data_IF_843198039681
#
_entry.id   IF_843198039681
#
_cell.length_a   1.000
_cell.length_b   1.000
_cell.length_c   1.000
_cell.angle_alpha   90.00
_cell.angle_beta   90.00
_cell.angle_gamma   90.00
#
_symmetry.space_group_name_H-M   'P 1'
#
loop_
_entity.id
_entity.type
_entity.pdbx_description
1 polymer ?
#
# COMPACT_ATOMS: atom_id res chain seq x y z
N UNK A 1 33.78 -25.53 -14.33
CA UNK A 1 33.40 -25.38 -13.07
C UNK A 1 32.85 -23.67 -12.61
N UNK A 2 33.10 -22.39 -13.18
CA UNK A 2 32.64 -21.05 -13.22
C UNK A 2 31.54 -21.08 -14.04
N UNK A 3 30.78 -21.89 -14.67
CA UNK A 3 29.42 -21.39 -15.51
C UNK A 3 28.42 -22.46 -15.20
N UNK A 4 28.87 -23.91 -13.90
CA UNK A 4 27.76 -24.26 -12.93
C UNK A 4 27.64 -23.49 -11.83
N UNK A 5 28.08 -22.86 -11.24
CA UNK A 5 28.19 -21.64 -10.19
C UNK A 5 27.35 -20.44 -11.08
N UNK A 6 27.80 -20.01 -12.11
CA UNK A 6 26.94 -18.90 -12.53
C UNK A 6 25.34 -19.02 -12.62
N UNK A 7 25.49 -20.43 -13.02
CA UNK A 7 23.67 -21.00 -13.56
C UNK A 7 22.92 -21.10 -11.70
N UNK A 8 23.60 -21.52 -11.02
CA UNK A 8 23.21 -21.92 -9.56
C UNK A 8 23.14 -20.05 -9.28
N UNK A 9 23.61 -19.62 -9.21
CA UNK A 9 23.71 -17.84 -8.64
C UNK A 9 22.28 -17.10 -9.39
N UNK A 10 22.29 -17.72 -10.95
CA UNK A 10 21.37 -17.04 -11.49
C UNK A 10 19.57 -17.15 -10.73
N UNK A 11 19.57 -18.71 -10.53
CA UNK A 11 18.11 -19.38 -9.75
C UNK A 11 18.25 -19.14 -8.68
N UNK A 12 18.66 -18.32 -7.36
CA UNK A 12 18.64 -17.47 -6.29
C UNK A 12 17.78 -16.39 -6.52
N UNK A 13 18.77 -15.42 -7.97
CA UNK A 13 17.82 -14.26 -7.85
C UNK A 13 16.39 -14.38 -8.47
N UNK A 14 15.83 -15.43 -9.17
CA UNK A 14 15.11 -15.59 -9.79
C UNK A 14 13.91 -15.63 -8.18
N UNK A 15 14.35 -16.69 -7.62
CA UNK A 15 13.55 -17.19 -6.39
C UNK A 15 13.30 -15.87 -5.33
N UNK A 16 13.71 -15.13 -5.63
CA UNK A 16 13.94 -13.68 -5.02
C UNK A 16 12.21 -12.74 -5.05
N UNK A 17 12.03 -13.15 -6.49
CA UNK A 17 10.87 -12.39 -7.05
C UNK A 17 9.11 -13.57 -6.50
N UNK A 18 9.45 -13.51 -5.16
CA UNK A 18 8.37 -14.44 -4.96
C UNK A 18 7.23 -13.49 -4.85
N UNK A 19 5.61 -14.25 -4.76
CA UNK A 19 4.57 -13.49 -4.70
C UNK A 19 4.71 -12.37 -3.55
N UNK A 20 5.21 -13.02 -2.39
CA UNK A 20 5.45 -11.93 -1.25
C UNK A 20 6.42 -10.75 -1.17
N UNK A 21 7.11 -10.74 -2.04
CA UNK A 21 7.82 -9.92 -2.43
C UNK A 21 7.31 -8.97 -3.50
N UNK A 22 6.46 -9.51 -4.38
CA UNK A 22 5.35 -8.94 -5.41
C UNK A 22 4.69 -7.89 -4.72
N UNK A 23 3.71 -8.42 -3.25
CA UNK A 23 2.51 -7.95 -2.95
C UNK A 23 3.43 -6.69 -2.10
N UNK A 24 4.32 -6.77 -1.25
CA UNK A 24 5.13 -5.92 -0.48
C UNK A 24 6.04 -4.45 -1.47
N UNK A 25 5.95 -4.98 -2.26
CA UNK A 25 6.64 -3.71 -3.16
C UNK A 25 5.34 -2.97 -3.76
N UNK A 26 4.29 -3.88 -4.38
CA UNK A 26 2.73 -3.05 -4.87
C UNK A 26 2.49 -2.37 -3.57
N UNK A 27 2.57 -2.93 -2.41
CA UNK A 27 1.71 -1.99 -1.01
C UNK A 27 2.99 -0.69 -0.55
N UNK A 28 4.23 -0.70 -0.90
CA UNK A 28 4.97 0.62 -0.71
C UNK A 28 4.82 0.95 -1.97
N UNK A 29 4.43 1.43 -2.80
CA UNK A 29 4.25 1.69 -3.80
C UNK A 29 2.95 2.49 -3.94
N UNK A 30 1.70 1.34 -3.35
CA UNK A 30 0.13 2.03 -3.17
C UNK A 30 0.72 3.32 -2.36
N UNK A 31 1.18 2.98 -1.08
CA UNK A 31 1.61 3.80 0.46
C UNK A 31 2.06 5.18 -0.65
N UNK A 32 2.80 5.39 -1.39
CA UNK A 32 3.14 6.25 -2.06
C UNK A 32 2.70 7.36 -2.62
N UNK A 33 1.55 6.73 -3.35
CA UNK A 33 0.35 7.36 -4.20
C UNK A 33 -1.10 7.93 -3.28
N UNK A 34 -1.22 7.05 -2.59
CA UNK A 34 -2.44 7.18 -1.22
C UNK A 34 -1.92 8.71 -0.06
N UNK A 35 -0.89 8.76 0.08
CA UNK A 35 -0.72 9.31 1.49
C UNK A 35 -0.97 11.35 0.50
N UNK A 36 -0.59 11.81 0.01
CA UNK A 36 -1.50 13.19 -0.50
C UNK A 36 -3.24 13.18 -0.56
N UNK A 37 -3.40 11.69 -0.87
CA UNK A 37 -4.82 11.60 -0.81
C UNK A 37 -5.61 11.87 0.38
N UNK A 38 -4.69 10.98 1.64
CA UNK A 38 -4.83 11.19 2.97
C UNK A 38 -4.97 12.50 3.46
N UNK A 39 -3.76 13.39 3.03
CA UNK A 39 -3.05 14.21 3.65
C UNK A 39 -4.46 15.39 3.32
N UNK A 40 -4.96 15.54 1.96
CA UNK A 40 -5.69 16.29 1.38
C UNK A 40 -7.23 16.17 1.65
N UNK A 41 -7.73 14.87 1.37
CA UNK A 41 -8.98 14.54 2.03
C UNK A 41 -9.27 14.52 3.24
N UNK A 42 -8.41 13.90 4.10
CA UNK A 42 -8.51 13.52 5.88
C UNK A 42 -7.75 14.53 6.83
N UNK A 43 -7.83 15.76 6.87
CA UNK A 43 -6.87 16.14 7.16
C UNK A 43 -7.30 16.19 8.60
N UNK A 44 -6.59 16.55 9.82
CA UNK A 44 -6.24 15.94 11.45
C UNK A 44 -6.45 14.57 11.54
N UNK A 45 -6.21 13.79 10.65
CA UNK A 45 -5.96 12.43 10.72
C UNK A 45 -4.84 11.93 11.34
N UNK A 46 -4.25 11.32 12.02
CA UNK A 46 -2.65 10.59 12.27
C UNK A 46 -2.48 9.69 10.97
N UNK A 47 -1.71 10.31 10.20
CA UNK A 47 -1.55 10.11 8.61
C UNK A 47 -1.14 8.30 8.35
N UNK A 48 -0.21 7.71 9.75
CA UNK A 48 0.58 6.76 9.63
C UNK A 48 -0.49 5.69 9.90
N UNK A 49 -1.24 5.96 11.09
CA UNK A 49 -2.40 4.77 11.09
C UNK A 49 -3.35 4.87 10.03
N UNK A 50 -3.66 5.50 9.40
CA UNK A 50 -4.87 5.84 8.13
C UNK A 50 -4.35 5.00 7.00
N UNK A 51 -3.05 5.50 7.10
CA UNK A 51 -2.71 4.49 5.80
C UNK A 51 -2.17 3.33 5.85
N UNK A 52 -1.69 2.46 7.17
CA UNK A 52 -1.70 1.26 7.34
C UNK A 52 -3.35 0.52 7.06
N UNK A 53 -4.39 0.89 8.41
CA UNK A 53 -5.86 0.40 8.11
C UNK A 53 -6.18 0.83 6.74
N UNK A 54 -5.83 1.91 5.25
CA UNK A 54 -6.28 1.41 3.57
C UNK A 54 -5.65 0.62 3.16
N UNK A 55 -4.24 0.39 3.65
CA UNK A 55 -3.81 -0.83 2.47
C UNK A 55 -4.08 -2.33 3.33
N UNK A 56 -4.31 -2.25 4.28
CA UNK A 56 -4.75 -3.27 5.16
C UNK A 56 -6.03 -3.76 4.71
N UNK A 57 -6.78 -2.84 4.63
CA UNK A 57 -8.35 -3.39 3.83
C UNK A 57 -8.37 -2.91 2.56
N UNK A 58 -7.36 -2.71 1.22
CA UNK A 58 -7.69 -2.81 0.11
C UNK A 58 -7.35 -4.03 -0.68
N UNK A 59 -8.42 -4.53 -1.69
CA UNK A 59 -7.75 -5.59 -2.41
C UNK A 59 -6.49 -5.68 -3.45
N UNK A 60 -6.04 -6.78 -3.59
CA UNK A 60 -5.36 -6.87 -4.21
C UNK A 60 -5.03 -6.27 -5.59
N UNK A 61 -6.18 -5.99 -6.10
CA UNK A 61 -6.78 -5.08 -7.41
C UNK A 61 -6.33 -3.66 -7.39
N UNK A 62 -7.31 -3.06 -6.18
CA UNK A 62 -6.96 -1.96 -5.63
C UNK A 62 -5.43 -1.65 -5.53
N UNK A 63 -4.83 -2.62 -4.56
CA UNK A 63 -3.37 -2.24 -4.81
C UNK A 63 -2.83 -2.06 -5.82
N UNK A 64 -2.73 -2.64 -6.58
CA UNK A 64 -1.88 -3.22 -8.11
C UNK A 64 -2.52 -1.25 -8.70
N UNK A 65 -3.71 -0.86 -8.50
CA UNK A 65 -3.86 0.03 -9.25
C UNK A 65 -3.45 1.41 -8.36
N UNK A 66 -3.42 1.41 -7.16
CA UNK A 66 -3.11 2.50 -6.44
C UNK A 66 -1.37 2.40 -6.65
N UNK A 67 -0.60 1.45 -6.80
CA UNK A 67 0.62 1.40 -7.03
C UNK A 67 1.20 1.82 -8.23
N UNK A 68 0.25 1.61 -9.45
CA UNK A 68 0.58 2.64 -10.65
C UNK A 68 0.69 4.01 -10.86
N UNK A 69 -0.48 4.09 -9.78
CA UNK A 69 -0.18 5.60 -9.42
C UNK A 69 0.78 6.66 -8.86
N UNK A 70 1.54 5.72 -7.79
CA UNK A 70 2.98 6.08 -7.84
C UNK A 70 3.89 6.73 -8.28
N UNK A 71 4.09 6.86 -9.63
CA UNK A 71 5.11 7.25 -10.40
C UNK A 71 4.68 8.08 -11.13
N UNK A 72 2.57 8.71 -11.45
CA UNK A 72 2.21 9.77 -12.01
C UNK A 72 1.38 10.28 -11.32
N UNK A 73 1.45 9.94 -9.73
CA UNK A 73 0.61 11.15 -8.94
C UNK A 73 -0.79 10.30 -9.22
N UNK A 74 -1.40 10.99 -7.47
CA UNK A 74 -2.74 10.52 -7.59
C UNK A 74 -3.15 11.31 -8.52
N UNK A 75 -4.83 10.84 -8.81
CA UNK A 75 -5.89 10.76 -9.84
C UNK A 75 -7.08 10.91 -8.88
N UNK A 76 -8.20 11.15 -9.67
CA UNK A 76 -9.42 11.53 -9.51
C UNK A 76 -10.33 9.44 -9.49
N UNK A 77 -9.28 8.59 -9.70
CA UNK A 77 -9.33 7.37 -9.87
C UNK A 77 -8.82 6.67 -8.08
N UNK A 78 -7.60 7.25 -8.26
CA UNK A 78 -7.22 7.28 -7.25
C UNK A 78 -8.28 7.59 -5.81
N UNK A 79 -8.44 8.47 -5.91
CA UNK A 79 -9.29 9.15 -5.31
C UNK A 79 -10.44 8.77 -4.38
N UNK A 80 -11.27 8.11 -5.59
CA UNK A 80 -12.54 7.19 -5.52
C UNK A 80 -12.22 5.82 -4.94
N UNK A 81 -10.81 5.11 -5.44
CA UNK A 81 -10.54 3.95 -4.60
C UNK A 81 -10.32 4.19 -3.08
N UNK A 82 -9.37 5.32 -2.87
CA UNK A 82 -9.22 5.27 -1.48
C UNK A 82 -10.19 5.60 -0.90
N UNK A 83 -11.36 6.61 -1.20
CA UNK A 83 -12.47 6.71 -0.67
C UNK A 83 -13.45 5.26 -0.83
N UNK A 84 -13.16 4.08 -1.71
CA UNK A 84 -14.27 2.77 -1.90
C UNK A 84 -13.70 1.86 -0.12
N UNK A 85 -11.75 2.06 -0.28
CA UNK A 85 -11.72 1.32 0.41
C UNK A 85 -11.95 1.66 2.31
N UNK A 86 -11.92 3.40 2.58
CA UNK A 86 -12.12 3.87 3.85
C UNK A 86 -13.53 3.46 4.18
N UNK A 87 -14.65 3.86 3.21
CA UNK A 87 -16.16 3.57 3.20
C UNK A 87 -16.42 1.78 4.05
N UNK A 88 -15.13 0.95 3.99
CA UNK A 88 -15.30 -0.14 4.07
C UNK A 88 -15.99 -0.64 5.62
N UNK A 89 -16.33 -1.68 5.82
CA UNK A 89 -16.84 -1.30 7.79
C UNK A 89 -15.20 -1.52 8.34
N UNK A 90 -14.88 -2.85 7.58
CA UNK A 90 -13.57 -2.83 8.23
C UNK A 90 -12.54 -1.81 8.56
N UNK A 91 -12.01 -1.17 7.10
CA UNK A 91 -10.94 -0.08 7.53
C UNK A 91 -11.67 0.86 8.39
N UNK A 92 -13.12 1.36 8.32
CA UNK A 92 -13.77 2.46 9.68
C UNK A 92 -13.35 1.86 11.12
N UNK A 93 -13.57 1.18 11.19
CA UNK A 93 -13.35 -0.05 12.57
C UNK A 93 -11.76 -0.07 12.80
N UNK A 94 -11.16 -0.06 11.88
CA UNK A 94 -9.53 0.02 11.81
C UNK A 94 -9.12 1.64 12.39
N UNK A 95 -9.90 2.67 11.63
CA UNK A 95 -9.45 3.91 11.77
C UNK A 95 -10.07 4.37 13.26
N UNK A 96 -10.80 3.82 13.40
CA UNK A 96 -11.65 3.61 15.10
C UNK A 96 -10.54 3.65 15.87
N UNK A 97 -10.00 2.32 15.76
CA UNK A 97 -9.16 1.66 16.77
C UNK A 97 -8.29 2.31 16.88
N UNK A 98 -7.14 2.17 15.75
CA UNK A 98 -5.80 3.01 15.37
C UNK A 98 -5.69 4.77 15.52
N UNK A 99 -6.95 5.63 15.08
CA UNK A 99 -7.14 6.49 15.15
C UNK A 99 -7.00 7.42 16.74
N UNK A 100 -7.83 6.83 17.19
CA UNK A 100 -8.06 7.61 18.82
C UNK A 100 -7.07 7.44 19.76
N UNK A 101 -6.21 6.13 19.87
CA UNK A 101 -5.08 6.08 20.36
C UNK A 101 -4.21 7.18 20.02
N UNK A 102 -3.64 7.55 18.60
CA UNK A 102 -2.85 8.09 18.08
C UNK A 102 -3.13 9.76 17.96
N UNK A 103 -4.27 10.33 18.55
CA UNK A 103 -4.94 11.60 18.95
C UNK A 103 -4.34 11.84 19.87
N UNK A 104 -4.14 10.97 21.10
CA UNK A 104 -4.22 11.33 22.63
C UNK A 104 -2.75 11.06 22.53
N UNK A 105 -1.49 10.94 22.19
CA UNK A 105 -0.52 10.81 21.99
C UNK A 105 0.32 11.96 22.37
#
# INVERSE_FOLDING_TARGET
>A
MPKTLILIAMGLVLAACSPQAQDRIARDAARSAITPVLVERFPGVPLEPALNCVIDNASAVQIRSLALDSVTGPTESTVQIVTDIVSKPETLTCLAAEGLPALLR
#
